data_IF_396905464329
#
_entry.id   IF_396905464329
#
_cell.length_a   1.000
_cell.length_b   1.000
_cell.length_c   1.000
_cell.angle_alpha   90.00
_cell.angle_beta   90.00
_cell.angle_gamma   90.00
#
_symmetry.space_group_name_H-M   'P 1'
#
loop_
_entity.id
_entity.type
_entity.pdbx_description
1 polymer ?
#
# COMPACT_ATOMS: atom_id res chain seq x y z
N UNK A 1 -0.92 10.19 11.66
CA UNK A 1 -0.47 9.95 9.94
C UNK A 1 -0.87 8.73 9.95
N UNK A 2 -2.02 8.24 9.01
CA UNK A 2 -2.25 6.70 9.14
C UNK A 2 -1.11 5.33 8.13
N UNK A 3 -1.09 5.06 8.93
CA UNK A 3 -0.46 3.46 8.31
C UNK A 3 -1.46 2.06 7.91
N UNK A 4 -2.55 2.18 9.03
CA UNK A 4 -3.29 1.46 9.03
C UNK A 4 -4.69 1.84 9.19
N UNK A 5 -5.84 0.74 8.39
CA UNK A 5 -7.09 0.93 8.60
C UNK A 5 -7.87 1.81 9.36
N UNK A 6 -8.76 2.09 9.15
CA UNK A 6 -9.83 2.35 10.88
C UNK A 6 -10.45 1.25 11.09
N UNK A 7 -11.12 0.69 11.98
CA UNK A 7 -11.96 -0.42 12.36
C UNK A 7 -13.23 0.04 11.32
N UNK A 8 -13.78 1.42 11.30
CA UNK A 8 -15.11 1.75 10.68
C UNK A 8 -14.55 1.61 8.55
N UNK A 9 -13.30 1.92 8.28
CA UNK A 9 -12.97 1.60 6.80
C UNK A 9 -12.41 0.63 6.55
N UNK A 10 -12.38 -0.54 7.27
CA UNK A 10 -12.43 -1.72 6.89
C UNK A 10 -13.97 -2.06 6.98
N UNK A 11 -14.48 -2.36 7.70
CA UNK A 11 -15.71 -2.32 7.22
C UNK A 11 -16.68 -1.74 6.20
N UNK A 12 -16.14 -0.80 5.78
CA UNK A 12 -16.80 0.18 4.52
C UNK A 12 -16.21 -0.72 3.41
N UNK A 13 -14.82 -1.45 3.57
CA UNK A 13 -14.45 -2.15 2.59
C UNK A 13 -14.99 -3.49 2.10
N UNK A 14 -15.12 -3.95 3.70
CA UNK A 14 -16.00 -5.63 3.19
C UNK A 14 -17.54 -5.57 2.99
N UNK A 15 -17.93 -4.14 3.42
CA UNK A 15 -19.86 -4.04 2.81
C UNK A 15 -19.53 -3.40 1.51
N UNK A 16 -18.69 -2.92 0.98
CA UNK A 16 -18.30 -2.65 -0.22
C UNK A 16 -19.09 -3.24 -1.41
N UNK A 17 -20.00 -2.44 -2.70
CA UNK A 17 -20.16 -3.22 -3.86
C UNK A 17 -18.84 -3.60 -4.96
N UNK A 18 -17.99 -3.81 -4.95
CA UNK A 18 -17.19 -3.96 -5.75
C UNK A 18 -16.90 -4.78 -6.82
N UNK A 19 -17.06 -4.96 -8.22
CA UNK A 19 -17.08 -6.14 -8.90
C UNK A 19 -16.31 -5.86 -9.73
N UNK A 20 -15.59 -7.61 -9.76
CA UNK A 20 -14.18 -7.62 -10.54
C UNK A 20 -12.96 -7.15 -10.24
N UNK A 21 -11.87 -7.21 -10.72
CA UNK A 21 -10.44 -6.52 -10.22
C UNK A 21 -10.23 -5.23 -9.28
N UNK A 22 -9.51 -5.47 -8.08
CA UNK A 22 -9.28 -4.04 -7.27
C UNK A 22 -7.96 -3.99 -7.89
N UNK A 23 -8.34 -2.50 -7.27
CA UNK A 23 -6.70 -1.75 -7.85
C UNK A 23 -6.60 -1.07 -6.76
N UNK A 24 -5.41 -0.72 -5.77
CA UNK A 24 -5.24 -0.27 -4.96
C UNK A 24 -4.44 0.60 -5.14
N UNK A 25 -4.26 1.63 -5.10
CA UNK A 25 -3.71 3.04 -5.12
C UNK A 25 -3.10 3.59 -3.72
N UNK A 26 -1.61 3.47 -3.52
CA UNK A 26 -0.70 3.42 -2.64
C UNK A 26 -0.01 5.28 -2.85
N UNK A 27 -0.17 6.01 -2.01
CA UNK A 27 0.71 6.88 -1.60
C UNK A 27 1.36 7.20 -0.19
N UNK A 28 3.00 6.99 -0.63
CA UNK A 28 3.67 6.57 0.34
C UNK A 28 5.08 7.99 0.69
N UNK A 29 4.55 8.07 2.22
CA UNK A 29 5.98 9.28 2.65
C UNK A 29 6.81 8.34 3.71
N UNK A 30 8.04 8.12 2.97
CA UNK A 30 8.92 7.54 4.01
C UNK A 30 9.34 8.42 5.08
N UNK A 31 9.95 7.40 6.22
CA UNK A 31 10.64 8.14 7.26
C UNK A 31 12.37 8.15 6.68
N UNK A 32 12.99 9.75 6.67
CA UNK A 32 14.29 9.41 6.89
C UNK A 32 14.94 8.45 7.48
N UNK A 33 15.00 8.20 8.59
CA UNK A 33 15.42 6.74 9.48
C UNK A 33 14.27 5.92 9.87
N UNK A 34 13.84 4.58 9.52
CA UNK A 34 13.17 3.78 9.67
C UNK A 34 13.45 3.13 11.35
N UNK A 35 12.59 2.57 12.14
CA UNK A 35 12.02 2.35 13.24
C UNK A 35 11.94 1.23 13.80
N UNK A 36 11.71 0.91 14.83
CA UNK A 36 11.56 -0.70 14.77
C UNK A 36 12.78 -1.79 14.02
N UNK A 37 11.75 -2.85 13.96
CA UNK A 37 12.45 -4.11 13.18
C UNK A 37 13.16 -3.32 12.04
N UNK A 38 13.38 -2.40 11.37
CA UNK A 38 14.53 -1.62 10.20
C UNK A 38 15.04 -0.80 11.24
N UNK A 39 15.33 -0.54 12.38
CA UNK A 39 15.85 0.80 12.58
C UNK A 39 17.52 0.55 12.43
N UNK A 40 18.17 1.89 11.63
CA UNK A 40 19.67 1.70 11.22
C UNK A 40 19.74 1.93 10.07
N UNK A 41 18.35 1.31 9.09
CA UNK A 41 18.25 1.58 7.55
C UNK A 41 17.34 3.07 7.51
N UNK A 42 17.21 3.25 5.75
CA UNK A 42 16.26 4.43 5.62
C UNK A 42 14.69 4.04 5.32
N UNK A 43 13.90 4.79 5.48
CA UNK A 43 12.74 4.11 5.25
C UNK A 43 12.36 3.55 3.95
N UNK A 44 13.52 4.23 2.91
CA UNK A 44 12.83 3.66 1.35
C UNK A 44 13.58 2.37 1.71
N UNK A 45 14.70 1.96 2.45
CA UNK A 45 15.20 0.45 2.33
C UNK A 45 14.08 -0.35 3.19
N UNK A 46 13.62 0.06 4.23
CA UNK A 46 12.33 -0.92 4.96
C UNK A 46 11.60 -0.94 3.96
N UNK A 47 10.74 -0.01 3.56
CA UNK A 47 9.91 -0.23 2.85
C UNK A 47 10.59 -1.67 1.32
N UNK A 48 11.58 -1.30 0.87
CA UNK A 48 12.13 -2.23 -0.14
C UNK A 48 11.72 -3.53 0.68
N UNK A 49 12.38 -3.96 1.80
CA UNK A 49 12.36 -5.08 2.25
C UNK A 49 10.93 -5.56 2.52
N UNK A 50 9.99 -4.65 3.22
CA UNK A 50 8.70 -4.68 2.96
C UNK A 50 8.10 -5.52 1.40
N UNK A 51 8.19 -4.79 0.73
CA UNK A 51 8.42 -5.10 -0.74
C UNK A 51 8.59 -6.88 -1.01
N UNK A 52 9.83 -6.76 -1.05
CA UNK A 52 10.68 -8.28 -1.50
C UNK A 52 9.88 -9.41 0.26
N UNK A 53 9.41 -9.23 1.45
CA UNK A 53 8.84 -9.98 1.99
C UNK A 53 7.16 -10.44 1.94
N UNK A 54 6.34 -8.85 1.12
CA UNK A 54 4.99 -9.26 0.79
C UNK A 54 4.44 -9.81 -0.56
N UNK A 55 5.83 -9.98 -1.34
CA UNK A 55 5.91 -10.65 -3.02
C UNK A 55 4.91 -11.98 -3.07
N UNK A 56 5.40 -13.00 -1.79
CA UNK A 56 5.03 -14.11 -2.66
C UNK A 56 3.15 -14.05 -1.71
N UNK A 57 3.18 -13.54 -0.58
CA UNK A 57 1.39 -13.17 -0.57
C UNK A 57 0.95 -12.61 -1.57
N UNK A 58 1.34 -11.92 -2.27
CA UNK A 58 0.42 -11.13 -3.23
C UNK A 58 0.14 -11.95 -4.18
N UNK A 59 1.78 -13.19 -4.83
CA UNK A 59 1.36 -13.65 -6.09
C UNK A 59 0.50 -15.21 -5.19
N UNK A 60 0.42 -15.48 -4.20
CA UNK A 60 -0.67 -16.59 -3.83
C UNK A 60 -2.13 -16.03 -4.06
N UNK A 61 -2.33 -14.62 -3.55
CA UNK A 61 -3.69 -14.42 -3.69
C UNK A 61 -4.34 -13.86 -5.29
N UNK A 62 -2.85 -13.82 -6.41
CA UNK A 62 -3.32 -13.81 -7.28
C UNK A 62 -3.39 -12.32 -8.01
N UNK A 63 -2.55 -11.30 -6.57
CA UNK A 63 -2.34 -9.85 -7.31
C UNK A 63 -1.00 -9.81 -7.77
N UNK A 64 -1.36 -8.57 -8.30
CA UNK A 64 0.40 -8.04 -9.24
C UNK A 64 0.39 -6.49 -9.25
N UNK A 65 1.67 -6.26 -8.90
CA UNK A 65 2.16 -4.56 -9.39
C UNK A 65 1.73 -4.12 -10.84
N UNK A 66 1.53 -3.34 -11.06
CA UNK A 66 0.90 -2.90 -12.00
C UNK A 66 1.87 -1.75 -12.45
N UNK A 67 1.62 -0.79 -11.44
CA UNK A 67 3.19 0.44 -11.76
C UNK A 67 3.77 0.95 -10.17
N UNK A 68 4.82 1.18 -10.23
CA UNK A 68 5.50 2.30 -8.66
C UNK A 68 6.29 3.15 -9.66
N UNK A 69 6.01 4.44 -9.13
CA UNK A 69 6.79 5.82 -9.44
C UNK A 69 6.86 6.22 -8.04
N UNK A 70 8.22 7.07 -8.69
CA UNK A 70 8.58 8.12 -7.82
C UNK A 70 8.34 9.52 -7.78
N UNK A 71 7.74 9.90 -6.82
CA UNK A 71 7.54 11.80 -7.00
C UNK A 71 8.10 12.25 -6.73
N UNK A 72 8.07 12.89 -8.07
CA UNK A 72 9.60 14.14 -8.52
C UNK A 72 8.97 15.81 -8.18
N UNK A 73 7.59 16.19 -8.65
CA UNK A 73 7.26 17.59 -8.55
C UNK A 73 5.65 17.88 -8.78
N UNK A 74 5.21 18.71 -8.05
CA UNK A 74 3.63 18.72 -7.71
C UNK A 74 3.84 20.04 -9.15
N UNK A 75 3.04 19.42 -10.02
CA UNK A 75 3.20 20.07 -11.78
C UNK A 75 1.44 21.14 -11.21
N UNK A 76 0.45 20.52 -10.30
CA UNK A 76 -0.26 21.09 -10.10
C UNK A 76 -0.90 20.82 -8.49
N UNK A 77 -1.31 21.58 -7.72
CA UNK A 77 -1.84 21.22 -6.60
C UNK A 77 -0.50 22.14 -5.32
N UNK A 78 -0.95 21.61 -3.95
CA UNK A 78 -0.14 22.37 -3.28
C UNK A 78 1.37 22.14 -3.30
N UNK A 79 2.01 23.68 -3.37
CA UNK A 79 3.40 23.59 -3.28
C UNK A 79 4.57 22.80 -2.81
N UNK A 80 4.23 22.14 -2.00
CA UNK A 80 4.91 21.08 -1.03
C UNK A 80 4.35 20.00 -1.33
N UNK A 81 5.37 19.19 -2.14
CA UNK A 81 4.92 17.46 -2.81
C UNK A 81 5.55 16.67 -1.65
N UNK A 82 4.07 16.19 -1.35
CA UNK A 82 3.98 15.14 0.25
C UNK A 82 4.18 13.70 0.30
N UNK A 83 4.44 13.31 -1.01
CA UNK A 83 4.46 12.42 -1.29
C UNK A 83 5.73 11.39 -2.29
N UNK A 84 6.64 10.54 -1.92
CA UNK A 84 8.18 9.83 -2.09
C UNK A 84 7.22 8.94 -3.04
N UNK A 85 6.61 8.04 -3.05
CA UNK A 85 6.27 7.19 -4.11
C UNK A 85 4.91 6.87 -4.46
N UNK A 86 4.59 6.22 -5.11
CA UNK A 86 3.08 5.95 -5.62
C UNK A 86 2.93 4.66 -6.37
N UNK A 87 2.74 3.84 -5.83
CA UNK A 87 2.00 2.29 -6.23
C UNK A 87 0.58 2.01 -6.54
N UNK A 88 0.58 1.29 -8.35
CA UNK A 88 -0.85 0.47 -8.14
C UNK A 88 -0.74 -0.80 -7.87
N UNK A 89 -1.57 -1.37 -7.05
CA UNK A 89 -1.48 -3.00 -7.25
C UNK A 89 -2.96 -3.81 -7.53
N UNK A 90 -2.91 -4.49 -8.26
CA UNK A 90 -4.18 -5.51 -8.80
C UNK A 90 -4.49 -6.57 -7.64
N UNK A 91 -5.66 -6.61 -7.79
CA UNK A 91 -5.87 -7.70 -6.81
C UNK A 91 -7.18 -8.07 -7.64
N UNK A 92 -7.66 -9.72 -7.72
CA UNK A 92 -8.89 -10.80 -8.46
C UNK A 92 -9.93 -9.72 -8.65
N UNK A 93 -10.16 -9.47 -6.68
CA UNK A 93 -11.04 -9.25 -6.37
C UNK A 93 -10.97 -8.90 -4.81
N UNK A 94 -11.69 -8.07 -4.34
CA UNK A 94 -12.01 -7.33 -2.82
C UNK A 94 -11.56 -8.77 -2.27
N UNK A 95 -12.42 -10.08 -2.07
CA UNK A 95 -12.17 -10.52 -1.01
C UNK A 95 -10.86 -11.38 -1.41
N UNK A 96 -9.89 -11.33 -2.50
CA UNK A 96 -8.71 -11.99 -2.44
C UNK A 96 -7.72 -10.55 -1.52
N UNK A 97 -8.13 -9.51 -1.84
CA UNK A 97 -6.97 -8.62 -0.92
C UNK A 97 -7.44 -9.00 0.50
N UNK A 98 -8.77 -8.91 0.96
CA UNK A 98 -8.62 -9.49 2.43
C UNK A 98 -8.51 -10.47 2.84
N UNK A 99 -8.34 -11.75 2.14
CA UNK A 99 -7.73 -12.80 2.16
C UNK A 99 -6.27 -12.73 2.75
N UNK A 100 -5.01 -11.52 1.99
CA UNK A 100 -4.02 -11.60 2.24
C UNK A 100 -3.81 -10.64 3.26
N UNK A 101 -4.52 -9.41 3.55
CA UNK A 101 -4.63 -8.38 4.51
C UNK A 101 -4.47 -9.23 5.99
N UNK A 102 -5.46 -10.28 5.89
CA UNK A 102 -6.22 -10.90 7.15
C UNK A 102 -5.22 -12.26 7.71
N UNK A 103 -4.22 -12.57 6.82
CA UNK A 103 -3.69 -13.45 6.80
C UNK A 103 -2.19 -13.47 7.81
N UNK A 104 -2.05 -14.13 9.21
CA UNK A 104 -1.63 -14.08 10.07
C UNK A 104 -0.09 -13.69 9.80
N UNK A 105 0.59 -14.60 8.78
CA UNK A 105 1.98 -14.49 8.39
C UNK A 105 2.61 -13.33 7.50
N UNK A 106 1.43 -12.92 6.75
CA UNK A 106 1.32 -11.29 6.00
C UNK A 106 1.36 -10.22 7.33
N UNK A 107 0.49 -10.81 8.63
CA UNK A 107 0.39 -9.34 9.34
C UNK A 107 1.78 -8.96 10.21
N UNK A 108 3.07 -10.28 10.64
CA UNK A 108 3.96 -10.54 10.98
C UNK A 108 4.95 -9.54 10.11
N UNK A 109 5.04 -9.34 8.42
CA UNK A 109 5.84 -8.68 7.66
C UNK A 109 5.52 -7.02 8.15
N UNK A 110 3.67 -6.72 7.93
CA UNK A 110 3.43 -5.27 8.75
C UNK A 110 4.56 -4.70 8.72
N UNK A 111 5.10 -4.91 9.94
CA UNK A 111 5.99 -4.34 10.57
C UNK A 111 6.99 -3.22 9.96
N UNK A 112 7.50 -4.05 8.81
CA UNK A 112 8.19 -3.72 7.85
C UNK A 112 7.85 -1.83 7.14
N UNK A 113 6.25 -2.24 6.94
CA UNK A 113 5.54 -1.28 6.34
C UNK A 113 5.40 -0.07 7.53
N UNK A 114 5.32 -0.14 8.57
CA UNK A 114 5.41 0.38 9.51
C UNK A 114 6.26 1.26 9.95
N UNK A 115 7.42 0.49 9.96
CA UNK A 115 8.94 1.14 10.50
C UNK A 115 9.33 2.06 9.13
N UNK A 116 8.84 1.82 8.43
CA UNK A 116 9.33 2.70 6.96
C UNK A 116 8.82 3.98 6.89
N UNK A 117 7.29 4.29 6.69
CA UNK A 117 5.91 4.73 6.43
C UNK A 117 6.25 6.33 7.63
N UNK A 118 6.20 7.45 7.50
CA UNK A 118 5.94 8.50 8.12
C UNK A 118 4.25 8.93 7.87
N UNK A 119 3.82 8.47 6.42
CA UNK A 119 2.80 8.92 6.13
C UNK A 119 2.20 7.82 4.80
N UNK A 120 0.75 7.06 5.13
CA UNK A 120 0.47 7.10 4.06
C UNK A 120 -0.82 7.06 3.54
N UNK A 121 -1.27 7.01 2.10
CA UNK A 121 -3.26 6.77 1.72
C UNK A 121 -3.42 5.49 1.18
N UNK A 122 -3.76 4.56 1.25
CA UNK A 122 -4.26 3.20 0.17
C UNK A 122 -5.84 3.84 0.32
N UNK A 123 -6.21 3.84 -1.45
CA UNK A 123 -7.27 4.14 -2.22
C UNK A 123 -7.67 2.70 -2.73
N UNK A 124 -8.92 2.57 -2.58
CA UNK A 124 -9.37 1.61 -3.73
C UNK A 124 -10.21 1.81 -4.82
N UNK A 125 -9.74 1.47 -5.68
CA UNK A 125 -10.05 1.67 -6.85
C UNK A 125 -10.72 0.75 -8.00
N UNK A 126 -11.27 1.27 -8.77
CA UNK A 126 -11.77 0.22 -10.10
C UNK A 126 -11.49 1.35 -11.30
N UNK A 127 -11.37 -0.27 -12.22
CA UNK A 127 -10.76 0.32 -13.89
C UNK A 127 -11.83 1.56 -14.47
N UNK A 128 -11.40 2.47 -14.84
CA UNK A 128 -12.26 3.46 -15.71
C UNK A 128 -11.95 2.87 -17.40
N UNK A 129 -13.24 2.58 -18.11
CA UNK A 129 -13.06 2.29 -19.79
C UNK A 129 -13.51 3.40 -20.34
N UNK A 130 -13.31 4.06 -21.71
CA UNK A 130 -13.60 4.94 -22.45
C UNK A 130 -13.11 6.04 -22.23
N UNK A 131 -12.19 6.59 -21.40
CA UNK A 131 -11.66 8.07 -21.03
C UNK A 131 -10.57 8.20 -22.08
#
# INVERSE_FOLDING_TARGET
MPITPTPAQLEQLIAADFDGPLIMLNLLRFKDRADGIDAGVSGAEAYRRYGEATAPFLQRVGGRLLLAVEAKQMVIGPETLEWDMALMVEYPSREKFLEMASDPDYLAIHEHRAAALSDSRLIACEGVTGL
#
